data_IF_964640815542
#
_entry.id   IF_964640815542
#
_cell.length_a   1.000
_cell.length_b   1.000
_cell.length_c   1.000
_cell.angle_alpha   90.00
_cell.angle_beta   90.00
_cell.angle_gamma   90.00
#
_symmetry.space_group_name_H-M   'P 1'
#
loop_
_entity.id
_entity.type
_entity.pdbx_description
1 polymer ?
#
# COMPACT_ATOMS: atom_id res chain seq x y z
N UNK A 1 19.93 -6.08 1.63
CA UNK A 1 20.39 -7.52 2.17
C UNK A 1 19.46 -8.23 2.11
N UNK A 2 20.00 -9.61 1.79
CA UNK A 2 18.09 -10.44 2.18
C UNK A 2 18.87 -11.55 3.28
N UNK A 3 18.37 -11.60 4.20
CA UNK A 3 18.38 -12.38 5.23
C UNK A 3 16.61 -13.36 5.53
N UNK A 4 17.49 -14.93 5.65
CA UNK A 4 16.16 -15.76 5.87
C UNK A 4 15.34 -15.50 5.30
N UNK A 5 15.43 -15.36 4.05
CA UNK A 5 14.20 -15.31 2.97
C UNK A 5 13.72 -13.65 2.60
N UNK A 6 13.84 -13.23 3.53
CA UNK A 6 13.30 -11.56 3.49
C UNK A 6 14.42 -10.34 2.70
N UNK A 7 13.58 -9.73 2.37
CA UNK A 7 14.56 -7.88 1.99
C UNK A 7 14.19 -6.97 3.12
N UNK A 8 15.26 -6.66 3.95
CA UNK A 8 15.49 -5.48 4.62
C UNK A 8 14.90 -4.12 3.70
N UNK A 9 13.92 -3.32 4.63
CA UNK A 9 13.24 -2.26 4.29
C UNK A 9 13.23 -0.97 5.35
N UNK A 10 12.90 -0.02 4.93
CA UNK A 10 13.58 1.21 6.17
C UNK A 10 12.06 1.44 7.63
N UNK A 11 11.12 0.08 7.06
CA UNK A 11 9.79 -0.12 7.84
C UNK A 11 9.74 -1.63 7.98
N UNK A 12 11.25 -2.39 8.32
CA UNK A 12 10.90 -3.46 8.83
C UNK A 12 11.18 -5.04 7.87
N UNK A 13 10.46 -5.97 7.86
CA UNK A 13 10.35 -6.76 6.89
C UNK A 13 9.88 -6.64 5.44
N UNK A 14 10.13 -7.36 4.53
CA UNK A 14 9.36 -7.13 3.06
C UNK A 14 9.58 -8.80 2.52
N UNK A 15 8.26 -9.65 2.65
CA UNK A 15 8.77 -10.69 1.92
C UNK A 15 8.25 -10.70 0.62
N UNK A 16 8.78 -11.55 -0.29
CA UNK A 16 8.64 -11.48 -1.69
C UNK A 16 7.57 -12.78 -1.97
N UNK A 17 6.43 -12.16 -2.56
CA UNK A 17 5.60 -13.64 -2.73
C UNK A 17 5.61 -14.02 -4.26
N UNK A 18 5.92 -15.59 -4.43
CA UNK A 18 6.04 -16.04 -5.48
C UNK A 18 4.96 -16.63 -6.46
N UNK A 19 3.23 -16.13 -5.71
CA UNK A 19 2.05 -16.63 -6.20
C UNK A 19 2.13 -15.34 -6.73
N UNK A 20 2.54 -13.92 -6.91
CA UNK A 20 1.96 -12.46 -6.74
C UNK A 20 3.13 -12.04 -8.51
N UNK A 21 3.14 -11.47 -9.48
CA UNK A 21 3.71 -10.92 -10.45
C UNK A 21 4.55 -9.98 -9.96
N UNK A 22 5.90 -9.87 -10.69
CA UNK A 22 6.72 -9.27 -10.21
C UNK A 22 6.65 -7.54 -9.61
N UNK A 23 5.85 -7.48 -11.07
CA UNK A 23 5.89 -6.12 -11.06
C UNK A 23 4.17 -5.64 -9.69
N UNK A 24 3.78 -6.57 -9.14
CA UNK A 24 3.16 -6.48 -7.93
C UNK A 24 4.13 -6.50 -6.73
N UNK A 25 4.92 -7.16 -6.79
CA UNK A 25 5.91 -6.89 -5.65
C UNK A 25 6.52 -5.84 -5.48
N UNK A 26 7.20 -5.13 -6.54
CA UNK A 26 8.18 -4.12 -6.82
C UNK A 26 7.56 -2.88 -6.55
N UNK A 27 6.12 -3.08 -6.81
CA UNK A 27 4.84 -1.43 -6.24
C UNK A 27 4.88 -1.99 -4.53
N UNK A 28 4.57 -2.62 -4.24
CA UNK A 28 4.13 -2.90 -2.17
C UNK A 28 5.30 -2.54 -1.92
N UNK A 29 6.91 -3.52 -2.38
CA UNK A 29 8.24 -2.73 -1.61
C UNK A 29 8.61 -1.78 -1.43
N UNK A 30 8.36 -0.50 -2.72
CA UNK A 30 8.21 1.05 -2.81
C UNK A 30 7.63 1.72 -2.55
N UNK A 31 6.29 1.23 -1.97
CA UNK A 31 5.24 1.62 -1.33
C UNK A 31 5.54 1.36 0.05
N UNK A 32 5.99 0.22 0.54
CA UNK A 32 6.40 0.40 2.08
C UNK A 32 7.39 0.82 2.38
N UNK A 33 8.74 1.33 1.22
CA UNK A 33 9.54 2.35 2.07
C UNK A 33 9.33 3.99 0.86
N UNK A 34 8.05 4.01 1.10
CA UNK A 34 7.71 5.45 0.61
C UNK A 34 8.63 6.24 -0.82
N UNK A 35 8.46 5.10 -1.47
CA UNK A 35 9.42 5.32 -2.61
C UNK A 35 8.59 5.68 -4.02
N UNK A 36 7.14 5.45 -3.83
CA UNK A 36 6.56 5.65 -5.35
C UNK A 36 6.19 6.88 -5.64
N UNK A 37 6.12 7.39 -6.70
CA UNK A 37 6.19 8.74 -7.48
C UNK A 37 5.23 9.62 -6.81
N UNK A 38 4.46 9.45 -6.16
CA UNK A 38 3.48 10.89 -5.33
C UNK A 38 4.07 12.11 -5.71
N UNK A 39 3.04 13.14 -5.93
CA UNK A 39 3.46 14.30 -5.76
C UNK A 39 4.39 15.11 -5.12
N UNK A 40 4.36 14.42 -3.63
CA UNK A 40 4.88 14.97 -2.59
C UNK A 40 6.79 13.93 -2.60
N UNK A 41 6.42 13.18 -3.16
CA UNK A 41 7.78 12.14 -3.10
C UNK A 41 8.63 12.61 -4.69
N UNK A 42 8.06 13.38 -5.04
CA UNK A 42 8.69 14.02 -6.64
C UNK A 42 9.18 15.32 -6.02
N UNK A 43 8.25 16.52 -5.32
CA UNK A 43 8.50 17.20 -4.46
C UNK A 43 9.77 17.80 -3.91
N UNK A 44 9.75 16.16 -3.01
CA UNK A 44 11.02 16.07 -2.21
C UNK A 44 12.11 15.91 -2.84
N UNK A 45 12.19 15.21 -4.24
CA UNK A 45 13.20 14.89 -5.13
C UNK A 45 13.73 16.02 -6.12
N UNK A 46 13.26 17.40 -5.83
CA UNK A 46 13.13 18.25 -6.69
C UNK A 46 12.78 18.64 -8.10
N UNK A 47 11.69 17.29 -8.23
CA UNK A 47 10.72 17.26 -9.53
C UNK A 47 9.40 18.13 -9.32
N UNK A 48 9.93 19.23 -10.42
CA UNK A 48 8.77 20.39 -10.61
C UNK A 48 7.12 19.70 -11.07
N UNK A 49 6.43 20.08 -9.59
CA UNK A 49 5.11 19.32 -9.23
C UNK A 49 4.31 20.66 -9.35
N UNK A 50 3.54 21.18 -9.80
CA UNK A 50 2.35 21.93 -9.91
C UNK A 50 1.47 22.23 -8.38
N UNK A 51 1.26 20.91 -8.11
CA UNK A 51 0.57 21.01 -6.68
C UNK A 51 1.15 19.84 -5.86
N UNK A 52 1.06 19.81 -4.55
CA UNK A 52 1.41 18.28 -3.88
C UNK A 52 -0.17 17.97 -3.40
N UNK A 53 -1.23 18.39 -3.67
CA UNK A 53 -2.64 18.08 -3.37
C UNK A 53 -2.98 17.09 -4.46
N UNK A 54 -3.75 16.03 -3.55
CA UNK A 54 -3.64 14.67 -4.56
C UNK A 54 -5.35 15.04 -5.36
N UNK A 55 -5.38 14.80 -6.94
CA UNK A 55 -5.73 15.34 -7.87
C UNK A 55 -7.31 14.37 -8.36
N UNK A 56 -7.06 13.84 -7.52
CA UNK A 56 -8.27 12.34 -6.75
C UNK A 56 -9.33 13.33 -5.95
N UNK A 57 -9.16 13.89 -4.93
CA UNK A 57 -9.89 14.07 -4.00
C UNK A 57 -9.61 15.65 -3.50
N UNK A 58 -8.82 16.21 -4.07
CA UNK A 58 -8.54 17.59 -3.82
C UNK A 58 -8.18 17.87 -2.66
N UNK A 59 -8.15 17.40 -1.51
CA UNK A 59 -8.21 17.97 -0.04
C UNK A 59 -7.43 17.78 0.72
N UNK A 60 -6.66 16.89 0.43
CA UNK A 60 -5.05 16.64 1.32
C UNK A 60 -3.92 16.35 0.20
N UNK A 61 -2.48 16.31 0.73
CA UNK A 61 -1.29 15.75 0.28
C UNK A 61 -1.51 14.49 -0.55
N UNK A 62 -1.60 14.14 -2.07
CA UNK A 62 -0.52 12.87 -2.29
C UNK A 62 0.90 12.33 -1.62
N UNK A 63 0.48 12.09 -0.61
CA UNK A 63 1.24 10.91 0.01
C UNK A 63 1.07 9.63 -0.44
N UNK A 64 2.07 8.82 -0.25
CA UNK A 64 1.97 6.84 -0.41
C UNK A 64 0.51 6.52 0.23
N UNK A 65 0.56 6.70 1.69
CA UNK A 65 -0.76 6.57 1.91
C UNK A 65 -2.01 6.71 1.99
N UNK A 66 -2.11 8.43 1.68
CA UNK A 66 -3.38 9.07 1.02
C UNK A 66 -3.65 8.24 -0.34
N UNK A 67 -2.51 8.74 -1.04
CA UNK A 67 -3.15 7.65 -2.67
C UNK A 67 -4.05 6.22 -2.46
N UNK A 68 -2.77 5.31 -1.70
CA UNK A 68 -3.41 4.37 -1.77
C UNK A 68 -4.71 3.61 -0.56
N UNK A 69 -4.71 4.64 -0.08
CA UNK A 69 -5.65 4.05 1.59
C UNK A 69 -6.43 5.05 2.22
N UNK A 70 -6.05 6.43 2.16
CA UNK A 70 -6.74 7.07 2.80
C UNK A 70 -7.65 8.47 2.39
N UNK A 71 -7.32 8.42 0.47
CA UNK A 71 -7.92 9.31 -0.23
C UNK A 71 -9.55 8.71 -0.13
N UNK A 72 -10.48 9.45 -0.50
CA UNK A 72 -12.13 8.93 -0.42
C UNK A 72 -11.84 8.11 -1.70
N UNK A 73 -11.74 8.43 -2.95
CA UNK A 73 -11.34 7.24 -4.28
C UNK A 73 -11.06 6.11 -3.86
N UNK A 74 -9.20 5.82 -2.88
CA UNK A 74 -8.85 4.69 -2.82
C UNK A 74 -9.71 4.02 -1.89
N UNK A 75 -10.06 4.14 -0.73
CA UNK A 75 -11.33 3.86 0.46
C UNK A 75 -12.70 2.97 -0.43
N UNK A 76 -12.95 3.91 -1.19
CA UNK A 76 -14.32 3.18 -2.17
C UNK A 76 -13.79 2.29 -2.88
N UNK A 77 -12.73 2.27 -3.39
CA UNK A 77 -11.92 0.93 -3.92
C UNK A 77 -11.10 -0.55 -2.89
N UNK A 78 -11.21 0.13 -2.12
CA UNK A 78 -10.68 -0.75 -1.16
C UNK A 78 -12.24 -1.50 -0.52
N UNK A 79 -12.81 -0.84 -0.22
CA UNK A 79 -14.28 -1.34 0.24
C UNK A 79 -15.11 -2.35 -0.45
N UNK A 80 -14.99 -1.94 -1.74
CA UNK A 80 -15.35 -2.88 -2.72
C UNK A 80 -14.60 -4.28 -3.07
N UNK A 81 -12.91 -4.28 -2.77
CA UNK A 81 -12.59 -5.24 -2.75
C UNK A 81 -12.77 -5.93 -1.73
N UNK A 82 -12.83 -5.53 -0.05
CA UNK A 82 -13.29 -6.09 0.81
C UNK A 82 -14.41 -6.49 1.15
N UNK A 83 -15.29 -6.19 0.51
CA UNK A 83 -16.44 -6.60 0.06
C UNK A 83 -16.65 -8.12 -0.76
N UNK A 84 -15.43 -8.03 -1.79
CA UNK A 84 -15.77 -8.85 -2.98
C UNK A 84 -14.72 -10.10 -1.77
N UNK A 85 -13.85 -10.24 -1.27
CA UNK A 85 -13.01 -11.29 -0.48
C UNK A 85 -14.39 -11.44 0.41
N UNK A 86 -15.06 -10.62 0.98
CA UNK A 86 -16.14 -11.27 1.77
C UNK A 86 -15.46 -10.76 3.44
N UNK A 87 -14.88 -10.03 3.68
CA UNK A 87 -13.84 -9.48 4.76
C UNK A 87 -14.52 -8.14 5.32
N UNK A 88 -14.86 -8.64 6.46
CA UNK A 88 -15.59 -7.48 7.37
C UNK A 88 -14.68 -6.29 7.51
N UNK A 89 -15.14 -5.12 7.88
CA UNK A 89 -14.42 -3.91 8.34
C UNK A 89 -13.26 -4.08 8.62
N UNK A 90 -12.20 -3.44 8.38
CA UNK A 90 -10.72 -3.95 8.79
C UNK A 90 -10.02 -1.96 8.72
N UNK A 91 -9.73 -1.65 10.03
CA UNK A 91 -9.07 -0.49 10.03
C UNK A 91 -7.63 -0.58 9.41
N UNK A 92 -7.49 -0.11 7.77
CA UNK A 92 -6.84 -0.19 7.16
C UNK A 92 -6.29 1.67 7.17
N UNK A 93 -5.37 2.15 7.39
CA UNK A 93 -5.19 3.50 7.22
C UNK A 93 -3.58 3.96 7.12
N UNK A 94 -3.07 2.60 6.75
CA UNK A 94 -1.94 2.96 6.08
C UNK A 94 -1.14 1.63 5.27
N UNK A 95 -0.46 2.26 4.33
CA UNK A 95 0.24 1.07 3.06
C UNK A 95 0.54 -0.03 4.43
N UNK A 96 1.62 -0.09 5.55
CA UNK A 96 1.59 -0.75 6.20
C UNK A 96 0.73 -1.65 6.91
N UNK A 97 -0.15 -1.15 6.91
CA UNK A 97 -1.52 -2.01 7.89
C UNK A 97 -2.16 -3.12 6.65
N UNK A 98 -1.85 -2.78 5.80
CA UNK A 98 -2.65 -3.32 4.58
C UNK A 98 -1.79 -4.34 4.32
N UNK A 99 -0.39 -4.27 4.00
CA UNK A 99 0.36 -5.28 4.06
C UNK A 99 0.40 -6.38 5.10
N UNK A 100 0.60 -5.52 6.47
CA UNK A 100 0.51 -6.92 7.84
C UNK A 100 -0.82 -7.38 7.77
N UNK A 101 -2.00 -6.63 7.33
CA UNK A 101 -3.40 -7.46 7.05
C UNK A 101 -3.40 -8.39 6.02
N UNK A 102 -3.12 -8.34 4.92
CA UNK A 102 -2.59 -8.81 3.84
C UNK A 102 -1.74 -10.31 4.14
N UNK A 103 -0.41 -10.35 4.68
CA UNK A 103 -0.02 -11.10 5.29
C UNK A 103 -0.40 -12.34 6.43
N UNK A 104 -1.25 -11.65 7.64
CA UNK A 104 -1.90 -12.44 8.36
C UNK A 104 -3.46 -12.93 7.46
N UNK A 105 -3.86 -12.18 6.84
CA UNK A 105 -5.32 -13.40 6.30
C UNK A 105 -4.36 -14.71 5.27
N UNK A 106 -3.26 -15.07 4.56
CA UNK A 106 -2.80 -15.89 4.23
C UNK A 106 -2.42 -17.02 5.51
N UNK A 107 -2.70 -16.30 6.52
CA UNK A 107 -1.62 -17.70 7.52
C UNK A 107 -3.18 -18.14 8.30
N UNK A 108 -4.24 -17.74 7.84
CA UNK A 108 -5.39 -18.14 9.26
C UNK A 108 -6.38 -18.72 7.83
N UNK A 109 -6.16 -20.19 7.60
CA UNK A 109 -7.39 -20.60 6.80
C UNK A 109 -8.88 -20.90 6.51
N UNK A 110 -9.64 -20.26 7.88
CA UNK A 110 -10.67 -20.81 8.85
C UNK A 110 -11.33 -19.31 8.67
N UNK A 111 -11.84 -18.78 7.32
CA UNK A 111 -12.74 -17.69 7.59
C UNK A 111 -13.48 -18.10 5.99
N UNK A 112 -13.31 -18.65 5.38
CA UNK A 112 -14.30 -19.12 3.98
C UNK A 112 -15.06 -19.90 3.73
N UNK A 113 -16.49 -19.71 4.61
CA UNK A 113 -17.61 -20.66 4.95
C UNK A 113 -18.52 -19.77 5.23
#
# INVERSE_FOLDING_TARGET
>A
MKLDGYYLVDNGRFEWVKEIPIKVNTFIWQAKQNRIPTSVNLSKRRVNVQSTICCQCGEEEETTDHVLIQCSFAKSVMEWILKWCNIQHTNLSSVLNVVDFASNIGNNPKKIG
#
